data_IF_984328405390
#
_entry.id   IF_984328405390
#
_cell.length_a   1.000
_cell.length_b   1.000
_cell.length_c   1.000
_cell.angle_alpha   90.00
_cell.angle_beta   90.00
_cell.angle_gamma   90.00
#
_symmetry.space_group_name_H-M   'P 1'
#
loop_
_entity.id
_entity.type
_entity.pdbx_description
1 polymer ?
#
# COMPACT_ATOMS: atom_id res chain seq x y z
N UNK A 1 12.09 -3.93 25.18
CA UNK A 1 12.78 -3.07 24.16
C UNK A 1 13.07 -3.64 22.73
N UNK A 2 12.53 -3.72 21.91
CA UNK A 2 12.52 -3.67 20.77
C UNK A 2 13.98 -3.16 20.56
N UNK A 3 15.00 -3.77 19.83
CA UNK A 3 16.53 -3.51 19.57
C UNK A 3 15.98 -3.17 17.50
N UNK A 4 16.37 -1.45 17.73
CA UNK A 4 16.57 -0.88 16.28
C UNK A 4 16.08 -1.91 15.09
N UNK A 5 17.18 -2.99 14.82
CA UNK A 5 17.60 -3.86 14.24
C UNK A 5 16.07 -4.49 13.83
N UNK A 6 15.55 -5.31 14.91
CA UNK A 6 14.50 -5.79 14.91
C UNK A 6 13.06 -5.03 13.56
N UNK A 7 12.80 -3.70 13.78
CA UNK A 7 11.81 -3.27 13.38
C UNK A 7 12.47 -2.84 11.92
N UNK A 8 13.91 -2.57 11.68
CA UNK A 8 13.92 -2.38 10.36
C UNK A 8 13.97 -3.21 9.44
N UNK A 9 13.97 -4.73 9.73
CA UNK A 9 14.23 -6.52 9.38
C UNK A 9 12.69 -6.17 9.91
N UNK A 10 11.96 -5.89 9.90
CA UNK A 10 10.18 -6.42 10.24
C UNK A 10 9.70 -5.22 8.81
N UNK A 11 10.41 -4.11 8.69
CA UNK A 11 9.93 -3.21 7.44
C UNK A 11 10.68 -3.17 6.21
N UNK A 12 11.41 -3.85 6.53
CA UNK A 12 12.00 -4.30 5.07
C UNK A 12 11.18 -5.45 4.27
N UNK A 13 10.85 -6.86 5.38
CA UNK A 13 10.60 -7.87 5.17
C UNK A 13 8.82 -7.49 4.76
N UNK A 14 8.04 -5.98 5.60
CA UNK A 14 7.00 -5.73 5.04
C UNK A 14 7.17 -5.27 3.51
N UNK A 15 8.10 -4.66 3.07
CA UNK A 15 8.35 -3.77 2.16
C UNK A 15 8.52 -4.96 1.11
N UNK A 16 9.29 -5.93 0.97
CA UNK A 16 9.43 -7.52 -0.01
C UNK A 16 7.82 -7.96 -0.23
N UNK A 17 6.95 -7.99 0.98
CA UNK A 17 6.27 -8.48 0.99
C UNK A 17 5.13 -7.92 0.21
N UNK A 18 4.73 -6.75 0.49
CA UNK A 18 3.97 -5.74 0.00
C UNK A 18 4.15 -5.29 -1.85
N UNK A 19 5.34 -5.42 -1.87
CA UNK A 19 6.07 -5.01 -3.44
C UNK A 19 5.63 -6.67 -4.18
N UNK A 20 5.81 -7.90 -3.41
CA UNK A 20 5.60 -8.87 -3.80
C UNK A 20 3.61 -9.24 -4.36
N UNK A 21 2.97 -8.76 -3.62
CA UNK A 21 2.14 -9.18 -3.87
C UNK A 21 1.17 -7.37 -4.92
N UNK A 22 1.69 -6.37 -5.06
CA UNK A 22 1.86 -6.03 -6.32
C UNK A 22 1.76 -6.20 -7.76
N UNK A 23 3.05 -6.78 -7.45
CA UNK A 23 3.45 -7.52 -8.55
C UNK A 23 2.83 -8.96 -9.31
N UNK A 24 2.18 -9.37 -8.16
CA UNK A 24 1.18 -10.65 -8.14
C UNK A 24 -0.43 -10.21 -8.75
N UNK A 25 -0.53 -8.98 -8.03
CA UNK A 25 -1.85 -8.14 -8.79
C UNK A 25 -1.57 -8.02 -9.93
N UNK A 26 -0.17 -6.97 -10.29
CA UNK A 26 -0.01 -6.95 -11.91
C UNK A 26 0.01 -8.33 -13.05
N UNK A 27 0.73 -9.18 -12.41
CA UNK A 27 0.96 -10.19 -13.31
C UNK A 27 -0.79 -10.37 -13.42
N UNK A 28 -1.32 -10.64 -12.87
CA UNK A 28 -3.00 -11.52 -12.75
C UNK A 28 -3.84 -10.58 -13.42
N UNK A 29 -3.40 -8.93 -13.95
CA UNK A 29 -4.07 -8.61 -14.55
C UNK A 29 -3.70 -8.19 -15.88
N UNK A 30 -2.65 -8.60 -15.87
CA UNK A 30 -1.79 -8.54 -17.63
C UNK A 30 -2.22 -9.80 -18.34
N UNK A 31 -2.54 -11.23 -17.32
CA UNK A 31 -2.87 -11.95 -18.67
C UNK A 31 -4.54 -11.82 -19.17
N UNK A 32 -4.59 -11.20 -18.93
CA UNK A 32 -6.17 -10.73 -19.42
C UNK A 32 -6.51 -9.88 -20.31
N UNK A 33 -5.64 -8.98 -20.77
CA UNK A 33 -5.44 -7.90 -22.13
C UNK A 33 -4.16 -8.10 -22.60
N UNK A 34 -4.32 -8.21 -23.79
CA UNK A 34 -3.14 -8.34 -24.74
C UNK A 34 -2.46 -7.51 -25.18
N UNK A 35 -2.89 -6.37 -24.75
CA UNK A 35 -2.39 -5.02 -25.33
C UNK A 35 -2.34 -4.27 -24.12
N UNK A 36 -0.96 -3.57 -24.22
CA UNK A 36 -0.54 -1.84 -23.71
C UNK A 36 0.20 -2.86 -22.21
N UNK A 37 1.10 -2.32 -21.53
CA UNK A 37 2.74 -2.28 -20.50
C UNK A 37 1.96 -0.65 -19.99
N UNK A 38 0.74 -0.92 -19.84
CA UNK A 38 0.10 0.79 -19.00
C UNK A 38 -0.44 0.13 -17.58
N UNK A 39 0.64 0.08 -16.48
CA UNK A 39 0.11 0.24 -15.17
C UNK A 39 -0.73 1.12 -14.49
N UNK A 40 -2.40 0.48 -15.38
CA UNK A 40 -3.51 1.12 -14.78
C UNK A 40 -4.05 0.82 -13.29
N UNK A 41 -3.39 1.94 -12.61
CA UNK A 41 -3.55 2.26 -11.19
C UNK A 41 -4.98 2.24 -11.01
N UNK A 42 -6.05 2.43 -12.02
CA UNK A 42 -7.30 2.00 -12.04
C UNK A 42 -7.98 0.75 -11.96
N UNK A 43 -6.96 -0.42 -12.06
CA UNK A 43 -6.91 -1.47 -11.84
C UNK A 43 -6.71 -2.33 -10.79
N UNK A 44 -6.19 -1.62 -9.98
CA UNK A 44 -5.43 -1.71 -8.46
C UNK A 44 -6.66 -1.03 -7.70
N UNK A 45 -7.04 -0.22 -8.13
CA UNK A 45 -8.49 0.99 -7.75
C UNK A 45 -9.77 -0.12 -7.64
N UNK A 46 -10.18 -0.93 -9.47
CA UNK A 46 -11.08 -1.60 -9.47
C UNK A 46 -11.06 -2.75 -8.04
N UNK A 47 -9.62 -3.45 -8.10
CA UNK A 47 -10.21 -4.83 -7.54
C UNK A 47 -10.12 -4.08 -5.94
N UNK A 48 -9.30 -3.43 -5.27
CA UNK A 48 -9.88 -2.41 -4.15
C UNK A 48 -10.92 -2.06 -3.73
N UNK A 49 -12.05 -1.61 -5.17
CA UNK A 49 -13.32 -1.68 -4.38
C UNK A 49 -13.83 -2.77 -4.45
N UNK A 50 -13.75 -3.48 -5.75
CA UNK A 50 -14.39 -5.01 -5.20
C UNK A 50 -13.89 -6.03 -4.01
N UNK A 51 -12.54 -5.39 -3.60
CA UNK A 51 -12.24 -5.99 -2.14
C UNK A 51 -12.84 -5.23 -0.97
N UNK A 52 -13.26 -3.73 -0.82
CA UNK A 52 -14.23 -3.01 0.15
C UNK A 52 -15.74 -3.51 0.01
N UNK A 53 -16.01 -3.79 -1.17
CA UNK A 53 -17.79 -4.59 -1.44
C UNK A 53 -17.56 -5.55 -0.96
N UNK A 54 -16.68 -6.95 -0.78
CA UNK A 54 -16.89 -8.28 -0.59
C UNK A 54 -15.19 -8.40 -0.13
N UNK A 55 -15.90 -7.70 1.50
CA UNK A 55 -14.32 -8.19 2.27
C UNK A 55 -14.12 -9.62 3.12
N UNK A 56 -14.91 -10.30 2.76
CA UNK A 56 -14.82 -11.84 3.58
C UNK A 56 -14.16 -12.57 2.57
N UNK A 57 -13.98 -12.67 1.16
CA UNK A 57 -13.52 -13.20 0.53
C UNK A 57 -11.98 -13.38 0.68
N UNK A 58 -11.38 -14.70 0.89
CA UNK A 58 -10.12 -14.56 0.70
C UNK A 58 -8.85 -13.86 -0.14
N UNK A 59 -9.15 -14.00 -1.09
CA UNK A 59 -8.70 -12.96 -1.92
C UNK A 59 -8.65 -11.19 -1.80
N UNK A 60 -9.66 -10.82 -1.25
CA UNK A 60 -10.23 -9.57 -0.84
C UNK A 60 -9.31 -9.11 0.57
N UNK A 61 -9.66 -10.26 1.28
CA UNK A 61 -8.46 -9.65 3.05
C UNK A 61 -7.00 -9.96 2.63
N UNK A 62 -6.23 -10.62 1.43
CA UNK A 62 -4.95 -10.37 1.25
C UNK A 62 -4.79 -9.31 0.38
N UNK A 63 -5.80 -8.56 -0.22
CA UNK A 63 -5.53 -7.58 -1.03
C UNK A 63 -5.43 -6.31 0.04
N UNK A 64 -6.63 -6.44 0.52
CA UNK A 64 -6.84 -5.50 1.95
C UNK A 64 -5.79 -5.43 2.69
N UNK A 65 -5.00 -6.54 3.14
CA UNK A 65 -4.00 -6.30 4.25
C UNK A 65 -2.88 -5.81 3.85
N UNK A 66 -2.38 -5.96 2.26
CA UNK A 66 -1.50 -5.12 1.43
C UNK A 66 -1.52 -4.32 1.66
N UNK A 67 -2.72 -3.62 0.99
CA UNK A 67 -2.56 -2.22 0.85
C UNK A 67 -2.92 -1.52 2.29
N UNK A 68 -3.15 -2.12 3.19
CA UNK A 68 -3.09 -1.49 4.80
C UNK A 68 -1.37 -0.99 5.06
N UNK A 69 -0.87 -2.48 4.26
CA UNK A 69 0.53 -2.61 4.50
C UNK A 69 1.57 -1.29 3.45
N UNK A 70 0.88 -1.40 2.70
CA UNK A 70 1.39 0.12 1.48
C UNK A 70 1.36 1.24 2.25
N UNK A 71 0.00 1.72 2.64
CA UNK A 71 -0.34 3.05 3.65
C UNK A 71 0.54 3.16 4.48
N UNK A 72 1.07 2.05 5.69
CA UNK A 72 1.42 1.79 6.90
C UNK A 72 3.49 1.90 6.77
N UNK A 73 3.59 1.74 5.12
CA UNK A 73 4.99 1.56 4.93
C UNK A 73 5.99 2.67 5.02
N UNK A 74 5.25 3.90 4.98
CA UNK A 74 6.25 5.23 5.43
C UNK A 74 6.38 5.46 7.09
N UNK A 75 5.39 4.82 7.72
CA UNK A 75 5.12 5.20 8.94
C UNK A 75 6.00 3.80 9.38
N UNK A 76 6.26 2.66 9.17
CA UNK A 76 7.32 1.94 9.69
C UNK A 76 8.71 2.04 9.38
N UNK A 77 8.99 2.89 8.04
CA UNK A 77 10.67 3.12 7.76
C UNK A 77 10.66 4.83 8.85
N UNK A 78 9.42 5.56 9.06
CA UNK A 78 9.58 6.47 10.05
C UNK A 78 10.18 6.34 11.19
N UNK A 79 9.38 5.54 11.57
CA UNK A 79 9.72 4.66 13.29
C UNK A 79 11.12 4.05 12.84
N UNK A 80 11.74 3.21 12.28
CA UNK A 80 12.61 2.56 11.96
C UNK A 80 14.23 4.03 12.06
N UNK A 81 14.01 4.70 11.46
CA UNK A 81 15.31 6.11 11.35
C UNK A 81 15.10 6.81 12.84
N UNK A 82 13.86 7.48 13.14
CA UNK A 82 13.33 8.68 13.78
C UNK A 82 12.86 8.50 15.18
N UNK A 83 12.71 6.92 15.74
CA UNK A 83 12.23 6.87 16.71
C UNK A 83 13.12 7.34 18.01
N UNK A 84 13.94 8.60 17.40
CA UNK A 84 14.66 9.09 18.92
C UNK A 84 15.24 10.66 18.92
N UNK A 85 14.62 10.87 18.34
CA UNK A 85 14.40 12.69 17.63
C UNK A 85 13.06 13.04 17.40
N UNK A 86 13.17 14.76 17.61
CA UNK A 86 11.68 15.25 17.27
C UNK A 86 11.09 15.09 15.65
N UNK A 87 11.55 14.68 15.18
CA UNK A 87 11.54 14.08 13.57
C UNK A 87 10.25 13.47 13.58
N UNK A 88 10.00 12.54 15.03
CA UNK A 88 8.20 11.82 14.76
C UNK A 88 7.05 12.65 14.35
N UNK A 89 7.17 13.90 14.30
CA UNK A 89 6.00 15.02 14.06
C UNK A 89 5.85 14.56 12.52
N UNK A 90 7.38 14.80 12.38
CA UNK A 90 7.40 14.71 10.35
C UNK A 90 7.16 13.34 9.47
N UNK A 91 6.92 12.34 10.29
CA UNK A 91 6.95 10.98 9.97
C UNK A 91 5.15 10.93 9.90
N UNK A 92 4.63 11.51 11.07
CA UNK A 92 3.50 11.67 11.13
C UNK A 92 2.52 12.26 10.02
N UNK A 93 3.10 13.66 10.00
CA UNK A 93 2.73 14.51 8.63
C UNK A 93 2.78 14.30 7.26
N UNK A 94 4.00 13.20 7.19
CA UNK A 94 4.70 12.70 5.79
C UNK A 94 3.68 11.19 6.03
N UNK A 95 3.35 10.40 6.84
CA UNK A 95 2.13 9.70 6.78
C UNK A 95 0.69 10.15 7.06
N UNK A 96 0.39 11.48 7.25
CA UNK A 96 -0.95 12.02 6.80
C UNK A 96 -0.99 12.05 5.53
N UNK A 97 -0.18 13.04 4.67
CA UNK A 97 -0.09 13.62 3.26
C UNK A 97 -0.09 12.20 2.37
N UNK A 98 0.71 11.21 2.88
CA UNK A 98 1.13 9.98 2.12
C UNK A 98 -0.56 9.30 1.85
N UNK A 99 -0.36 8.56 3.25
CA UNK A 99 -2.42 8.12 3.41
C UNK A 99 -3.44 8.97 2.65
N UNK A 100 -3.69 10.15 2.90
CA UNK A 100 -4.47 11.30 2.15
C UNK A 100 -4.34 10.88 0.46
N UNK A 101 -3.29 11.42 -0.07
CA UNK A 101 -3.25 11.00 -1.73
C UNK A 101 -3.48 9.80 -2.23
N UNK A 102 -3.24 8.74 -1.29
CA UNK A 102 -3.44 7.45 -1.66
C UNK A 102 -4.89 6.79 -1.50
N UNK A 103 -5.91 7.60 -0.34
CA UNK A 103 -7.03 7.32 -0.48
C UNK A 103 -8.09 8.04 -1.32
N UNK A 104 -7.69 9.55 -1.58
CA UNK A 104 -7.97 10.37 -2.57
C UNK A 104 -7.95 9.75 -3.69
N UNK A 105 -6.75 9.14 -4.22
CA UNK A 105 -6.47 7.93 -5.74
C UNK A 105 -7.85 6.88 -5.45
N UNK A 106 -7.88 6.45 -4.45
CA UNK A 106 -8.70 5.18 -4.36
C UNK A 106 -10.02 5.33 -4.48
N UNK A 107 -10.65 6.60 -3.99
CA UNK A 107 -11.59 7.06 -3.40
C UNK A 107 -12.30 8.15 -4.67
N UNK A 108 -10.94 8.59 -5.11
CA UNK A 108 -11.68 9.57 -6.41
C UNK A 108 -12.35 9.03 -7.71
N UNK A 109 -13.88 8.33 -7.37
CA UNK A 109 -14.30 7.92 -8.87
C UNK A 109 -13.75 9.06 -9.47
N UNK A 110 -13.64 8.76 -11.09
CA UNK A 110 -13.50 10.08 -11.98
C UNK A 110 -14.78 10.71 -12.23
N UNK A 111 -14.92 11.31 -11.36
CA UNK A 111 -16.23 12.73 -11.52
C UNK A 111 -15.38 13.60 -12.87
N UNK A 112 -14.91 13.14 -14.24
CA UNK A 112 -14.70 14.10 -15.32
C UNK A 112 -15.45 12.84 -16.42
N UNK A 113 -16.76 13.90 -16.40
CA UNK A 113 -17.23 14.34 -17.45
C UNK A 113 -16.06 14.59 -18.89
#
# INVERSE_FOLDING_TARGET
MFSKNYLMIYALILTILCGLFLILSYKSGAQKENNSISFRLSFLRSRFQEALHSPFRKESVFLLLSLCAWMLLPLFWGLAFFLKTDANVLIVIGFMIWTYYWLKYLFSTDETA
#
